data_IF_255331129747
#
_entry.id   IF_255331129747
#
_cell.length_a   1.000
_cell.length_b   1.000
_cell.length_c   1.000
_cell.angle_alpha   90.00
_cell.angle_beta   90.00
_cell.angle_gamma   90.00
#
_symmetry.space_group_name_H-M   'P 1'
#
loop_
_entity.id
_entity.type
_entity.pdbx_description
1 polymer ?
#
# COMPACT_ATOMS: atom_id res chain seq x y z
N UNK A 1 -22.14 -11.53 -0.21
CA UNK A 1 -20.95 -10.91 0.74
C UNK A 1 -22.10 -9.31 1.02
N UNK A 2 -22.47 -9.07 2.18
CA UNK A 2 -23.42 -8.34 2.30
C UNK A 2 -22.94 -6.74 2.85
N UNK A 3 -23.96 -6.34 1.87
CA UNK A 3 -23.41 -4.31 1.45
C UNK A 3 -23.31 -3.71 2.54
N UNK A 4 -24.36 -3.90 3.62
CA UNK A 4 -24.17 -3.42 4.79
C UNK A 4 -23.01 -3.21 5.84
N UNK A 5 -22.18 -4.58 5.49
CA UNK A 5 -20.67 -4.62 6.15
C UNK A 5 -19.58 -3.47 5.71
N UNK A 6 -19.67 -3.25 3.79
CA UNK A 6 -18.95 -2.14 3.63
C UNK A 6 -19.45 -1.45 3.74
N UNK A 7 -20.71 -1.33 3.65
CA UNK A 7 -20.88 0.71 4.39
C UNK A 7 -20.50 0.86 6.21
N UNK A 8 -20.00 -0.01 6.61
CA UNK A 8 -19.69 0.22 7.74
C UNK A 8 -18.14 0.39 8.36
N UNK A 9 -17.81 0.02 7.11
CA UNK A 9 -16.05 -0.13 6.75
C UNK A 9 -15.69 1.94 6.84
N UNK A 10 -16.89 2.03 5.61
CA UNK A 10 -16.40 3.43 5.23
C UNK A 10 -16.86 4.85 6.37
N UNK A 11 -17.74 4.42 7.25
CA UNK A 11 -18.06 5.00 7.91
C UNK A 11 -17.14 5.35 9.00
N UNK A 12 -15.83 5.04 9.48
CA UNK A 12 -15.17 4.41 10.35
C UNK A 12 -14.11 5.60 9.82
N UNK A 13 -14.06 5.98 8.74
CA UNK A 13 -12.80 6.82 8.23
C UNK A 13 -12.49 8.26 8.83
N UNK A 14 -11.91 9.14 9.90
CA UNK A 14 -11.40 9.88 10.54
C UNK A 14 -11.86 11.15 8.85
N UNK A 15 -12.50 11.63 8.78
CA UNK A 15 -13.02 13.22 7.68
C UNK A 15 -11.45 13.38 7.62
N UNK A 16 -11.20 13.00 6.24
CA UNK A 16 -10.22 13.31 5.52
C UNK A 16 -9.80 14.91 5.49
N UNK A 17 -8.73 15.75 5.03
CA UNK A 17 -8.40 16.95 4.84
C UNK A 17 -8.91 17.11 3.80
N UNK A 18 -9.94 17.82 2.97
CA UNK A 18 -10.95 17.68 1.77
C UNK A 18 -9.98 17.56 0.73
N UNK A 19 -9.80 16.80 -0.14
CA UNK A 19 -9.31 16.17 -1.38
C UNK A 19 -10.53 16.73 -2.36
N UNK A 20 -10.10 18.08 -2.30
CA UNK A 20 -11.43 18.72 -3.22
C UNK A 20 -11.66 17.90 -4.42
N UNK A 21 -12.92 18.17 -5.47
CA UNK A 21 -13.80 17.67 -6.41
C UNK A 21 -12.04 17.23 -7.42
N UNK A 22 -11.32 18.43 -7.57
CA UNK A 22 -10.37 18.14 -8.72
C UNK A 22 -10.11 16.67 -8.26
N UNK A 23 -9.56 15.85 -7.20
CA UNK A 23 -8.74 15.20 -7.06
C UNK A 23 -9.84 13.85 -7.98
N UNK A 24 -11.27 13.55 -8.04
CA UNK A 24 -11.87 12.61 -8.62
C UNK A 24 -11.53 12.94 -9.71
N UNK A 25 -10.86 14.21 -10.31
CA UNK A 25 -11.09 14.35 -12.13
C UNK A 25 -9.43 13.95 -12.21
N UNK A 26 -8.98 13.62 -11.51
CA UNK A 26 -7.25 12.76 -11.61
C UNK A 26 -7.43 11.25 -12.13
N UNK A 27 -6.54 10.94 -12.71
CA UNK A 27 -6.35 9.75 -13.22
C UNK A 27 -5.79 8.62 -12.20
N UNK A 28 -6.52 7.33 -12.19
CA UNK A 28 -5.81 6.61 -10.91
C UNK A 28 -4.10 7.02 -10.44
N UNK A 29 -3.39 6.88 -11.42
CA UNK A 29 -2.20 7.23 -11.36
C UNK A 29 -1.87 8.12 -10.55
N UNK A 30 -2.87 9.35 -11.01
CA UNK A 30 -2.48 11.09 -9.77
C UNK A 30 -2.53 10.62 -8.99
N UNK A 31 -3.96 10.40 -8.37
CA UNK A 31 -4.49 10.32 -7.19
C UNK A 31 -3.44 9.50 -6.82
N UNK A 32 -3.34 8.28 -6.74
CA UNK A 32 -1.79 7.64 -5.81
C UNK A 32 -0.61 8.46 -5.62
N UNK A 33 -0.26 9.68 -6.83
CA UNK A 33 0.90 10.21 -6.62
C UNK A 33 0.81 11.35 -5.44
N UNK A 34 -0.57 11.84 -5.64
CA UNK A 34 -0.96 12.93 -4.87
C UNK A 34 -0.93 13.06 -3.51
N UNK A 35 -1.98 11.27 -2.98
CA UNK A 35 -2.14 10.81 -1.89
C UNK A 35 -0.37 10.66 -1.18
N UNK A 36 0.30 9.73 -1.68
CA UNK A 36 1.50 9.63 -1.34
C UNK A 36 2.40 11.26 -1.11
N UNK A 37 2.39 12.26 -1.68
CA UNK A 37 3.28 13.53 -1.55
C UNK A 37 2.21 14.46 -0.52
N UNK A 38 0.73 14.14 -0.62
CA UNK A 38 0.08 15.05 0.27
C UNK A 38 -0.32 14.91 1.93
N UNK A 39 -0.68 13.88 1.62
CA UNK A 39 -0.58 13.05 2.78
C UNK A 39 0.16 12.18 4.22
N UNK A 40 0.28 12.92 4.82
CA UNK A 40 1.70 12.39 5.82
C UNK A 40 1.48 10.63 5.86
N UNK A 41 2.30 10.36 5.67
CA UNK A 41 2.00 8.63 6.49
C UNK A 41 1.27 8.05 5.19
N UNK A 42 0.94 8.33 4.11
CA UNK A 42 -0.05 7.60 3.33
C UNK A 42 0.68 6.40 2.98
N UNK A 43 0.47 5.10 3.13
CA UNK A 43 0.74 3.81 2.83
C UNK A 43 0.29 3.14 1.04
N UNK A 44 0.96 3.10 0.88
CA UNK A 44 0.46 2.12 -0.60
C UNK A 44 0.98 0.80 -0.63
N UNK A 45 -0.39 0.31 -0.50
CA UNK A 45 -0.32 -1.18 -0.50
C UNK A 45 -0.89 -2.12 -2.07
N UNK A 46 0.18 -2.67 -2.56
CA UNK A 46 -0.07 -3.41 -4.07
C UNK A 46 -0.37 -4.88 -3.89
N UNK A 47 -1.49 -5.22 -3.56
CA UNK A 47 -1.98 -6.51 -3.37
C UNK A 47 -1.75 -7.54 -5.11
N UNK A 48 -1.03 -8.45 -4.85
CA UNK A 48 -1.66 -8.95 -6.35
C UNK A 48 -0.44 -8.22 -7.17
N UNK A 49 1.26 -8.16 -6.52
CA UNK A 49 1.65 -7.21 -7.29
C UNK A 49 2.44 -7.81 -8.59
N UNK A 50 2.39 -9.16 -8.72
CA UNK A 50 3.11 -10.03 -9.46
C UNK A 50 4.47 -9.76 -9.70
N UNK A 51 5.31 -9.21 -10.88
CA UNK A 51 6.33 -8.52 -11.05
C UNK A 51 6.61 -7.03 -10.54
N UNK A 52 6.14 -6.43 -9.61
CA UNK A 52 5.96 -5.25 -8.75
C UNK A 52 6.34 -4.14 -9.94
N UNK A 53 5.19 -3.96 -11.34
CA UNK A 53 4.89 -3.04 -12.32
C UNK A 53 4.57 -1.54 -12.08
N UNK A 54 3.56 -2.15 -11.25
CA UNK A 54 2.59 -0.44 -10.68
C UNK A 54 3.70 0.30 -9.34
N UNK A 55 4.15 -0.70 -8.22
CA UNK A 55 4.82 -0.03 -7.33
C UNK A 55 5.87 0.58 -7.52
N UNK A 56 7.00 -0.53 -8.84
CA UNK A 56 8.26 0.45 -9.51
C UNK A 56 7.38 1.43 -9.81
N UNK A 57 6.60 1.46 -10.76
CA UNK A 57 5.80 3.01 -11.36
C UNK A 57 6.01 4.05 -10.36
N UNK A 58 5.08 3.40 -9.41
CA UNK A 58 4.73 4.44 -8.18
C UNK A 58 5.91 4.94 -7.97
N UNK A 59 6.95 4.18 -7.41
CA UNK A 59 8.13 5.05 -6.71
C UNK A 59 9.23 5.59 -7.86
N UNK A 60 9.19 5.06 -8.93
CA UNK A 60 9.73 5.57 -9.61
C UNK A 60 9.61 7.24 -9.76
N UNK A 61 7.47 7.77 -9.84
CA UNK A 61 7.11 8.75 -10.36
C UNK A 61 6.99 9.27 -8.79
N UNK A 62 8.63 9.56 -7.82
CA UNK A 62 8.46 9.93 -6.04
C UNK A 62 7.17 9.46 -5.18
N UNK A 63 6.78 8.37 -5.49
CA UNK A 63 6.35 7.53 -3.84
C UNK A 63 6.97 7.12 -2.92
N UNK A 64 6.57 7.99 -1.80
CA UNK A 64 7.92 7.80 -0.69
C UNK A 64 8.21 6.19 -0.39
N UNK A 65 9.00 5.26 -1.05
CA UNK A 65 9.41 4.20 -0.89
C UNK A 65 9.19 3.69 0.49
N UNK A 66 9.49 4.08 2.06
CA UNK A 66 9.05 4.16 3.34
C UNK A 66 8.00 3.54 3.44
N UNK A 67 7.12 4.29 2.44
CA UNK A 67 5.35 4.24 2.58
C UNK A 67 4.71 2.69 1.84
N UNK A 68 5.91 2.43 0.68
CA UNK A 68 5.38 1.56 -0.23
C UNK A 68 5.39 0.34 0.35
N UNK A 69 4.27 -0.97 0.36
CA UNK A 69 4.41 -2.25 0.53
C UNK A 69 4.00 -2.79 -1.00
N UNK A 70 4.55 -4.24 -1.10
CA UNK A 70 3.86 -5.29 -2.25
C UNK A 70 3.36 -6.26 -1.60
N UNK A 71 2.50 -7.11 -2.22
CA UNK A 71 2.07 -8.43 -1.46
C UNK A 71 1.28 -8.80 -2.68
N UNK A 72 2.12 -10.50 -2.76
CA UNK A 72 1.56 -11.60 -3.61
C UNK A 72 1.18 -12.98 -3.18
N UNK A 73 0.41 -13.83 -3.77
CA UNK A 73 0.26 -14.88 -3.37
C UNK A 73 1.86 -16.05 -3.56
N UNK A 74 1.95 -15.81 -4.82
CA UNK A 74 3.63 -16.14 -5.82
C UNK A 74 4.26 -15.62 -5.18
N UNK A 75 5.20 -15.77 -4.04
CA UNK A 75 6.51 -14.91 -3.88
C UNK A 75 7.76 -15.01 -4.91
N UNK A 76 7.58 -16.15 -5.91
CA UNK A 76 8.28 -16.70 -7.06
C UNK A 76 8.38 -15.27 -7.82
N UNK A 77 7.05 -14.29 -7.94
CA UNK A 77 6.83 -13.35 -8.80
C UNK A 77 8.04 -11.91 -8.23
N UNK A 78 7.98 -11.83 -6.95
CA UNK A 78 8.70 -11.32 -6.18
C UNK A 78 9.94 -11.01 -7.07
N UNK A 79 10.77 -12.26 -6.73
CA UNK A 79 12.17 -12.92 -7.32
C UNK A 79 12.03 -12.29 -8.65
N UNK A 80 11.69 -12.77 -9.52
CA UNK A 80 11.27 -12.62 -10.62
C UNK A 80 11.17 -11.51 -11.58
N UNK A 81 10.56 -10.59 -10.53
CA UNK A 81 10.33 -9.22 -10.99
C UNK A 81 11.70 -8.48 -10.22
N UNK A 82 12.73 -8.54 -9.35
CA UNK A 82 14.19 -8.57 -9.21
C UNK A 82 14.99 -8.70 -10.56
N UNK A 83 14.63 -9.69 -10.84
CA UNK A 83 15.51 -10.07 -12.31
C UNK A 83 15.19 -9.67 -13.62
N UNK A 84 13.76 -9.22 -13.55
CA UNK A 84 12.81 -8.66 -14.95
C UNK A 84 14.07 -7.36 -14.87
N UNK A 85 14.07 -6.63 -13.85
CA UNK A 85 14.34 -5.19 -14.09
C UNK A 85 15.72 -5.12 -13.39
N UNK A 86 16.70 -6.14 -13.40
CA UNK A 86 18.17 -5.91 -12.97
C UNK A 86 18.22 -5.12 -10.86
N UNK A 87 17.40 -5.27 -10.56
CA UNK A 87 17.58 -4.98 -9.07
C UNK A 87 17.39 -5.99 -8.28
N UNK A 88 17.53 -5.18 -6.85
CA UNK A 88 18.05 -5.94 -5.35
C UNK A 88 16.85 -5.17 -4.74
N UNK A 89 17.57 -5.76 -3.25
CA UNK A 89 16.73 -5.33 -2.15
C UNK A 89 17.42 -4.00 -1.78
N UNK A 90 18.54 -3.96 -1.75
CA UNK A 90 19.11 -2.64 -1.63
C UNK A 90 18.84 -1.24 -2.72
N UNK A 91 18.54 -2.15 -4.26
CA UNK A 91 18.42 -0.66 -4.98
C UNK A 91 16.78 -0.24 -5.01
N UNK A 92 16.06 -1.60 -4.41
CA UNK A 92 14.07 -1.01 -4.78
C UNK A 92 14.08 -1.65 -3.47
N UNK A 93 13.84 -1.00 -2.34
CA UNK A 93 14.13 -1.31 -0.83
C UNK A 93 12.61 -1.73 -0.84
N UNK A 94 11.62 -1.67 -1.25
CA UNK A 94 10.04 -1.44 -0.95
C UNK A 94 9.92 -3.17 -0.22
N UNK A 95 9.17 -3.15 0.82
CA UNK A 95 8.82 -4.24 1.29
C UNK A 95 8.00 -5.34 0.50
N UNK A 96 8.24 -6.75 0.44
CA UNK A 96 7.44 -7.57 0.05
C UNK A 96 6.84 -8.34 1.57
N UNK A 97 5.49 -8.66 0.92
CA UNK A 97 5.23 -9.44 2.32
C UNK A 97 4.09 -10.53 1.36
N UNK A 98 4.66 -11.68 1.22
CA UNK A 98 3.67 -12.84 0.59
C UNK A 98 2.67 -13.32 1.58
N UNK A 99 1.95 -13.82 0.53
CA UNK A 99 0.43 -14.25 1.69
C UNK A 99 -0.59 -14.16 0.52
N UNK A 100 -2.09 -15.23 1.24
CA UNK A 100 -3.18 -14.84 0.59
C UNK A 100 -3.99 -13.74 1.26
N UNK A 101 -4.35 -12.51 0.53
CA UNK A 101 -4.93 -12.05 0.91
C UNK A 101 -7.19 -12.26 1.26
N UNK A 102 -7.11 -13.32 0.89
CA UNK A 102 -8.47 -13.37 1.41
C UNK A 102 -8.16 -14.50 3.09
N UNK A 103 -6.68 -15.07 3.10
CA UNK A 103 -6.89 -15.80 4.32
C UNK A 103 -6.53 -14.81 5.64
N UNK A 104 -7.73 -14.96 6.74
CA UNK A 104 -7.66 -13.76 7.80
C UNK A 104 -7.31 -13.66 8.60
N UNK A 105 -5.62 -15.02 8.80
CA UNK A 105 -4.69 -14.87 9.71
C UNK A 105 -3.23 -14.11 9.08
N UNK A 106 -3.38 -13.66 7.54
CA UNK A 106 -1.97 -13.10 6.65
C UNK A 106 -1.93 -11.70 7.48
N UNK A 107 -3.46 -10.73 7.29
CA UNK A 107 -3.13 -9.18 7.57
C UNK A 107 -4.39 -9.63 8.56
N UNK A 108 -4.11 -9.67 9.94
CA UNK A 108 -5.43 -9.65 10.76
C UNK A 108 -5.50 -8.50 11.21
N UNK A 109 -6.96 -8.30 10.78
CA UNK A 109 -7.85 -6.85 11.23
C UNK A 109 -7.80 -6.34 12.65
N UNK A 110 -7.68 -5.31 12.72
CA UNK A 110 -7.72 -5.07 13.80
C UNK A 110 -8.64 -3.44 13.89
N UNK A 111 -9.76 -3.41 14.77
CA UNK A 111 -10.39 -2.49 15.07
C UNK A 111 -9.62 -1.35 15.09
N UNK A 112 -10.33 -0.15 13.78
CA UNK A 112 -9.83 1.08 14.00
C UNK A 112 -9.66 1.91 14.81
N UNK A 113 -7.82 2.12 15.41
CA UNK A 113 -7.58 3.34 16.36
C UNK A 113 -7.57 4.69 15.61
N UNK A 114 -7.97 5.79 16.55
CA UNK A 114 -8.24 7.13 16.09
C UNK A 114 -7.25 7.97 16.96
N UNK A 115 -6.63 7.62 17.91
CA UNK A 115 -5.31 7.74 18.94
C UNK A 115 -4.31 7.04 18.61
N UNK A 116 -3.02 7.05 17.77
CA UNK A 116 -2.04 6.13 17.86
C UNK A 116 -1.37 6.23 19.32
N UNK A 117 -1.49 5.01 19.70
CA UNK A 117 -0.17 4.89 21.08
C UNK A 117 1.11 4.47 21.44
N UNK A 118 1.77 4.19 20.41
CA UNK A 118 2.44 4.10 19.84
C UNK A 118 2.89 4.96 18.40
N UNK A 119 4.57 5.20 18.48
CA UNK A 119 4.99 5.56 16.99
C UNK A 119 4.78 5.08 15.83
N UNK A 120 4.19 5.35 14.63
CA UNK A 120 3.90 4.99 13.15
C UNK A 120 5.11 3.48 13.30
N UNK A 121 4.78 2.06 12.92
CA UNK A 121 5.95 1.20 12.89
C UNK A 121 6.61 1.55 11.71
N UNK A 122 7.94 1.13 11.58
CA UNK A 122 9.03 1.89 10.56
C UNK A 122 7.89 0.23 9.39
N UNK A 123 8.14 0.07 8.23
CA UNK A 123 7.46 -0.82 7.16
C UNK A 123 8.66 -1.52 7.04
N UNK A 124 10.31 -1.06 7.12
CA UNK A 124 11.34 -1.66 6.70
C UNK A 124 11.88 -2.34 7.92
N UNK A 125 11.43 -2.55 9.03
CA UNK A 125 12.05 -3.26 10.17
C UNK A 125 11.80 -4.40 10.54
N UNK A 126 13.21 -5.37 10.31
CA UNK A 126 12.89 -6.99 9.99
C UNK A 126 11.80 -7.44 11.18
N UNK A 127 11.13 -8.58 10.54
CA UNK A 127 9.87 -8.89 11.78
C UNK A 127 10.67 -10.11 11.88
#
# INVERSE_FOLDING_TARGET
MDQARADSIFSAVPEKAPLDDSFYNLNPQERLLKLGKERKGAIFLDIGCCFANDIRKAVINDYPVENAIASDLEADFWRLGHQLFKSTAETFSVRFVPGDALDANFLKQVPPFYTPETPRPDLHSPR
#
